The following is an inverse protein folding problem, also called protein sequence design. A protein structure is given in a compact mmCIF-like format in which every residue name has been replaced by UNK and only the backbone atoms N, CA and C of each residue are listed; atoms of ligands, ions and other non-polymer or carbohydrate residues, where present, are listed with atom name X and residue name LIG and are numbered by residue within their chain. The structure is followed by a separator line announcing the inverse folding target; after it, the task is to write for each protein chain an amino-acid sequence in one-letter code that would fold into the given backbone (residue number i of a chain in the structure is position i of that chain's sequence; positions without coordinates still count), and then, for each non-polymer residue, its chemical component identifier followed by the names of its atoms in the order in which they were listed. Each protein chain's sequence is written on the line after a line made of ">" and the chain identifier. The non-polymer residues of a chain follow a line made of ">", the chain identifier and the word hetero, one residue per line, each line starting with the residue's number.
data_IF_946025949241
#
_entry.id   IF_946025949241
#
_cell.length_a   1.000
_cell.length_b   1.000
_cell.length_c   1.000
_cell.angle_alpha   90.00
_cell.angle_beta   90.00
_cell.angle_gamma   90.00
#
_symmetry.space_group_name_H-M   'P 1'
#
loop_
_entity.id
_entity.type
_entity.pdbx_description
1 polymer ?
#
# COMPACT_ATOMS: atom_id res chain seq x y z
N UNK A 1 22.37 19.37 0.56
CA UNK A 1 21.29 19.06 1.03
C UNK A 1 20.98 17.72 0.83
N UNK A 2 20.76 16.89 -0.23
CA UNK A 2 20.92 15.19 0.28
C UNK A 2 22.21 14.58 0.50
N UNK A 3 23.44 15.11 -0.35
CA UNK A 3 24.50 14.21 0.15
C UNK A 3 25.08 14.50 1.68
N UNK A 4 24.58 15.36 2.29
CA UNK A 4 24.74 15.88 3.26
C UNK A 4 23.78 15.04 4.34
N UNK A 5 22.20 15.26 4.30
CA UNK A 5 21.62 14.66 4.83
C UNK A 5 21.44 12.99 4.73
N UNK A 6 22.06 12.04 3.67
CA UNK A 6 23.00 11.30 3.65
C UNK A 6 24.04 10.75 4.80
N UNK A 7 24.98 11.77 5.23
CA UNK A 7 25.73 11.48 6.05
C UNK A 7 25.90 12.17 7.30
N UNK A 8 24.79 12.95 7.42
CA UNK A 8 24.24 13.52 8.87
C UNK A 8 23.04 12.67 9.52
N UNK A 9 22.42 11.73 8.68
CA UNK A 9 21.48 10.83 8.71
C UNK A 9 20.10 10.95 9.25
N UNK A 10 19.96 12.81 8.90
CA UNK A 10 18.62 13.58 8.87
C UNK A 10 18.44 14.25 7.57
N UNK A 11 16.81 14.41 7.05
CA UNK A 11 16.39 15.47 6.05
C UNK A 11 16.58 16.93 6.69
N UNK A 12 16.67 17.19 5.82
CA UNK A 12 15.71 19.15 6.28
C UNK A 12 14.36 18.78 6.57
N UNK A 13 13.94 19.91 7.63
CA UNK A 13 12.84 19.81 8.45
C UNK A 13 11.62 20.22 6.93
N UNK A 14 12.01 20.59 6.35
CA UNK A 14 10.69 21.11 5.16
C UNK A 14 10.16 19.64 4.42
N UNK A 15 11.26 17.98 4.65
CA UNK A 15 11.49 17.23 3.76
C UNK A 15 10.97 15.81 4.96
N UNK A 16 11.20 16.62 6.12
CA UNK A 16 10.84 15.67 7.30
C UNK A 16 9.40 15.78 7.68
N UNK A 17 8.49 16.88 7.35
CA UNK A 17 7.47 17.39 7.97
C UNK A 17 6.42 16.98 7.09
N UNK A 18 5.18 16.57 7.04
CA UNK A 18 4.33 16.38 6.40
C UNK A 18 2.93 17.10 6.67
N UNK A 19 2.15 17.96 5.98
CA UNK A 19 1.10 18.60 6.20
C UNK A 19 0.02 17.64 6.46
N UNK A 20 -0.79 16.92 7.60
CA UNK A 20 -2.11 16.46 7.69
C UNK A 20 -3.76 17.35 7.21
N UNK A 21 -3.69 16.96 5.94
CA UNK A 21 -5.26 17.38 5.65
C UNK A 21 -6.39 16.03 5.78
N UNK A 22 -7.27 16.13 6.00
CA UNK A 22 -8.23 15.32 6.45
C UNK A 22 -9.39 15.96 5.08
N UNK A 23 -9.42 14.79 4.58
CA UNK A 23 -10.26 14.57 3.01
C UNK A 23 -11.77 14.13 4.05
N UNK A 24 -13.04 14.61 3.66
CA UNK A 24 -14.43 14.22 4.24
C UNK A 24 -14.93 13.05 3.34
N UNK A 25 -14.84 11.68 3.65
CA UNK A 25 -15.76 10.62 3.08
C UNK A 25 -17.15 11.02 3.42
N UNK A 26 -18.10 9.64 2.84
CA UNK A 26 -19.26 9.52 2.65
C UNK A 26 -20.01 9.59 4.34
N UNK A 27 -20.84 9.79 5.24
CA UNK A 27 -21.22 9.62 6.05
C UNK A 27 -21.21 10.51 7.25
N UNK A 28 -21.50 10.36 8.33
CA UNK A 28 -21.54 11.31 9.70
C UNK A 28 -19.76 11.62 10.17
N UNK A 29 -20.26 12.99 9.66
CA UNK A 29 -18.58 13.96 9.25
C UNK A 29 -18.16 14.30 11.12
N UNK A 30 -19.05 13.61 12.50
CA UNK A 30 -18.69 13.93 13.83
C UNK A 30 -17.71 12.60 13.94
N UNK A 31 -17.95 11.44 13.09
CA UNK A 31 -16.63 9.89 13.23
C UNK A 31 -15.20 10.81 12.17
N UNK A 32 -14.67 10.13 13.11
CA UNK A 32 -13.02 10.61 12.32
C UNK A 32 -12.88 9.16 11.69
N UNK A 33 -13.63 8.03 11.62
CA UNK A 33 -13.40 7.41 10.78
C UNK A 33 -13.94 7.43 9.23
N UNK A 34 -15.03 8.81 8.96
CA UNK A 34 -15.57 9.38 7.95
C UNK A 34 -14.29 10.23 7.32
N UNK A 35 -13.19 10.57 8.02
CA UNK A 35 -12.37 11.21 7.35
C UNK A 35 -11.08 10.56 6.66
N UNK A 36 -10.50 11.16 5.46
CA UNK A 36 -9.40 10.57 4.80
C UNK A 36 -8.36 11.50 5.32
N UNK A 37 -7.23 11.04 5.61
CA UNK A 37 -6.09 11.65 6.25
C UNK A 37 -5.28 11.57 4.86
N UNK A 38 -4.54 12.60 4.33
CA UNK A 38 -3.87 13.13 3.01
C UNK A 38 -2.84 13.65 3.54
N UNK A 39 -1.48 13.32 3.44
CA UNK A 39 0.10 14.09 3.76
C UNK A 39 0.63 14.70 2.59
N UNK A 40 0.25 16.01 3.18
CA UNK A 40 1.04 17.08 2.15
C UNK A 40 2.54 16.83 2.25
N UNK A 41 3.43 16.01 1.36
CA UNK A 41 4.21 16.32 1.35
C UNK A 41 5.20 17.54 0.68
N UNK A 42 6.32 17.83 1.02
CA UNK A 42 7.21 19.04 0.11
C UNK A 42 7.69 18.32 -1.02
N UNK A 43 7.41 19.17 -2.31
CA UNK A 43 8.05 19.11 -3.54
C UNK A 43 9.35 17.96 -4.04
N UNK A 44 10.30 18.77 -3.15
CA UNK A 44 11.39 18.08 -3.50
C UNK A 44 11.77 16.43 -2.48
N UNK A 45 11.02 16.03 -1.85
CA UNK A 45 10.76 15.14 -1.15
C UNK A 45 10.38 14.29 -1.88
N UNK A 46 9.12 14.98 -2.78
CA UNK A 46 8.38 13.78 -3.72
C UNK A 46 9.13 13.33 -4.84
N UNK A 47 9.75 14.65 -5.30
CA UNK A 47 10.96 14.43 -6.78
C UNK A 47 11.94 13.50 -6.21
N UNK A 48 12.38 13.12 -5.24
CA UNK A 48 13.13 11.95 -5.04
C UNK A 48 12.47 10.59 -4.64
N UNK A 49 11.89 10.62 -4.30
CA UNK A 49 10.49 9.30 -3.88
C UNK A 49 10.17 8.81 -5.22
N UNK A 50 9.86 10.23 -5.97
CA UNK A 50 9.38 9.48 -7.11
C UNK A 50 10.65 8.88 -8.29
N UNK A 51 11.88 10.04 -8.47
CA UNK A 51 13.23 8.90 -8.73
C UNK A 51 13.14 7.12 -8.51
N UNK A 52 13.60 7.28 -7.24
CA UNK A 52 13.74 5.94 -6.47
C UNK A 52 11.89 5.21 -6.66
N UNK A 53 11.16 5.74 -6.80
CA UNK A 53 9.53 4.87 -7.31
C UNK A 53 10.19 4.21 -8.33
N UNK A 54 10.82 4.95 -9.50
CA UNK A 54 10.80 4.60 -10.87
C UNK A 54 11.73 3.43 -10.70
N UNK A 55 12.93 3.46 -10.30
CA UNK A 55 14.06 2.82 -10.26
C UNK A 55 13.46 0.88 -9.74
N UNK A 56 13.03 1.09 -8.55
CA UNK A 56 12.22 0.31 -7.33
C UNK A 56 11.15 -0.24 -8.53
N UNK A 57 10.75 0.25 -9.45
CA UNK A 57 9.46 -0.09 -10.30
C UNK A 57 10.04 -1.53 -11.57
N UNK A 58 11.49 -0.38 -11.49
CA UNK A 58 11.55 -2.00 -12.75
C UNK A 58 12.54 -3.36 -12.26
N UNK A 59 12.61 -3.40 -10.80
CA UNK A 59 12.88 -4.95 -10.53
C UNK A 59 11.79 -5.32 -9.41
N UNK A 60 10.95 -4.51 -9.13
CA UNK A 60 9.78 -4.95 -8.25
C UNK A 60 8.84 -6.41 -9.00
N UNK A 61 8.59 -6.47 -9.86
CA UNK A 61 8.58 -8.01 -10.68
C UNK A 61 8.98 -8.85 -10.28
N UNK A 62 10.20 -8.72 -10.35
CA UNK A 62 11.50 -9.91 -10.09
C UNK A 62 11.26 -10.30 -8.09
N UNK A 63 10.89 -9.14 -7.74
CA UNK A 63 10.87 -9.19 -5.78
C UNK A 63 9.70 -10.10 -5.47
N UNK A 64 8.76 -9.37 -5.57
CA UNK A 64 7.08 -10.04 -5.92
C UNK A 64 6.45 -11.00 -6.61
N UNK A 65 6.03 -12.42 -6.01
CA UNK A 65 5.43 -13.53 -6.66
C UNK A 65 4.23 -12.47 -7.85
N UNK A 66 4.10 -13.51 -9.06
CA UNK A 66 3.27 -12.88 -9.46
C UNK A 66 1.36 -12.87 -9.79
N UNK A 67 1.41 -13.45 -8.31
CA UNK A 67 0.37 -13.13 -7.78
C UNK A 67 -0.14 -12.08 -7.19
N UNK A 68 1.08 -11.00 -6.88
CA UNK A 68 0.74 -10.00 -6.23
C UNK A 68 0.79 -8.97 -7.29
N UNK A 69 -0.50 -8.10 -7.66
CA UNK A 69 -0.56 -7.22 -8.69
C UNK A 69 -0.39 -5.94 -8.50
N UNK A 70 -0.14 -5.52 -6.72
CA UNK A 70 -0.78 -4.58 -6.05
C UNK A 70 1.12 -3.45 -6.53
N UNK A 71 0.88 -2.68 -7.40
CA UNK A 71 1.72 -1.18 -7.51
C UNK A 71 3.11 -1.88 -8.50
N UNK A 72 2.59 -2.86 -8.88
CA UNK A 72 3.78 -4.05 -9.67
C UNK A 72 3.26 -3.37 -11.26
N UNK A 73 4.95 -2.72 -11.92
CA UNK A 73 4.49 -2.47 -13.17
C UNK A 73 3.94 -3.71 -14.22
N UNK A 74 2.95 -3.07 -14.91
CA UNK A 74 2.78 -4.04 -15.82
C UNK A 74 1.65 -5.00 -15.23
N UNK A 75 1.22 -5.38 -14.05
CA UNK A 75 0.19 -6.10 -13.98
C UNK A 75 -1.19 -4.96 -13.36
N UNK A 76 -2.11 -5.46 -13.68
CA UNK A 76 -3.32 -4.70 -13.20
C UNK A 76 -4.75 -5.89 -12.37
N UNK A 77 -5.31 -5.00 -11.70
CA UNK A 77 -6.21 -5.43 -10.83
C UNK A 77 -7.60 -6.28 -11.47
N UNK A 78 -7.88 -5.83 -13.06
CA UNK A 78 -8.80 -6.71 -13.39
C UNK A 78 -8.16 -8.31 -13.83
N UNK A 79 -6.73 -8.42 -14.18
CA UNK A 79 -6.13 -10.06 -13.71
C UNK A 79 -6.81 -10.96 -12.68
N UNK A 80 -6.98 -10.13 -11.31
CA UNK A 80 -7.57 -10.78 -10.36
C UNK A 80 -8.87 -10.77 -10.23
N UNK A 81 -9.28 -9.59 -10.66
CA UNK A 81 -11.25 -9.68 -11.40
C UNK A 81 -11.59 -11.22 -11.93
N UNK A 82 -10.58 -11.17 -13.01
CA UNK A 82 -10.57 -12.02 -13.95
C UNK A 82 -10.21 -14.09 -13.25
N UNK A 83 -9.46 -14.07 -12.72
CA UNK A 83 -8.59 -14.98 -11.98
C UNK A 83 -10.41 -15.69 -11.23
N UNK A 84 -10.86 -14.75 -10.57
CA UNK A 84 -12.05 -14.89 -9.18
C UNK A 84 -13.37 -15.40 -10.24
N UNK A 85 -13.38 -14.83 -11.34
CA UNK A 85 -14.66 -15.26 -12.06
C UNK A 85 -14.76 -16.34 -12.72
N UNK A 86 -12.95 -16.65 -13.36
CA UNK A 86 -13.15 -18.39 -14.17
C UNK A 86 -12.98 -19.04 -13.12
N UNK A 87 -12.87 -19.38 -12.02
CA UNK A 87 -12.35 -19.96 -10.66
C UNK A 87 -13.97 -20.20 -10.41
N UNK A 88 -14.76 -19.57 -10.30
CA UNK A 88 -16.06 -19.27 -9.85
C UNK A 88 -16.88 -20.49 -11.00
N UNK A 89 -16.73 -19.96 -12.37
CA UNK A 89 -17.17 -20.58 -13.12
C UNK A 89 -16.87 -21.94 -13.35
N UNK A 90 -15.39 -22.38 -13.36
CA UNK A 90 -14.88 -23.29 -13.36
C UNK A 90 -15.21 -24.43 -12.04
N UNK A 91 -15.41 -23.85 -11.09
CA UNK A 91 -16.28 -24.36 -10.13
C UNK A 91 -17.23 -25.18 -10.14
N UNK A 92 -18.23 -23.90 -10.88
CA UNK A 92 -19.55 -24.52 -11.03
C UNK A 92 -19.46 -25.88 -12.82
N UNK A 93 -18.44 -25.81 -13.63
CA UNK A 93 -18.76 -26.35 -14.40
C UNK A 93 -18.27 -27.95 -14.56
N UNK A 94 -16.96 -27.78 -13.47
CA UNK A 94 -16.23 -29.28 -13.19
C UNK A 94 -16.50 -29.87 -12.06
N UNK A 95 -17.42 -29.03 -11.29
CA UNK A 95 -17.52 -29.49 -10.08
C UNK A 95 -16.74 -29.63 -8.83
N UNK A 96 -15.80 -28.50 -8.62
CA UNK A 96 -14.54 -28.31 -7.75
C UNK A 96 -15.32 -27.65 -6.55
N UNK A 97 -14.75 -28.56 -5.48
CA UNK A 97 -15.44 -28.13 -4.12
C UNK A 97 -13.90 -27.36 -3.93
N UNK A 98 -14.63 -25.94 -3.26
CA UNK A 98 -13.49 -24.60 -2.77
C UNK A 98 -14.04 -23.96 -2.46
N UNK A 99 -13.87 -23.30 -1.56
CA UNK A 99 -14.17 -22.21 -0.90
C UNK A 99 -13.00 -20.57 -1.16
N UNK A 100 -13.69 -19.56 -1.13
CA UNK A 100 -12.95 -18.06 -1.45
C UNK A 100 -12.77 -17.57 -0.15
N UNK A 101 -11.87 -17.12 0.32
CA UNK A 101 -11.59 -15.86 1.88
C UNK A 101 -11.11 -14.84 1.32
N UNK A 102 -11.93 -14.03 1.45
CA UNK A 102 -11.86 -12.52 1.23
C UNK A 102 -11.27 -12.22 2.61
N UNK A 103 -9.99 -11.40 2.75
CA UNK A 103 -9.33 -10.77 3.73
C UNK A 103 -9.11 -9.19 3.35
N UNK A 104 -9.29 -8.57 3.82
CA UNK A 104 -9.10 -7.17 3.91
C UNK A 104 -7.96 -6.30 5.21
N UNK A 105 -7.15 -5.25 5.05
CA UNK A 105 -6.02 -5.23 6.05
C UNK A 105 -6.66 -3.43 6.26
N UNK A 106 -7.21 -3.65 7.14
CA UNK A 106 -7.40 -1.75 8.04
C UNK A 106 -6.57 -1.62 8.23
N UNK A 107 -6.37 0.21 7.22
CA UNK A 107 -5.16 0.90 7.70
C UNK A 107 -3.89 0.36 7.20
N UNK A 108 -4.12 -0.57 6.08
CA UNK A 108 -2.48 -1.10 5.58
C UNK A 108 -1.01 -0.39 5.84
N UNK A 109 -1.41 0.96 5.22
CA UNK A 109 -0.36 1.92 5.39
C UNK A 109 0.23 2.45 6.54
N UNK A 110 -0.91 2.71 7.29
CA UNK A 110 -0.51 3.43 8.80
C UNK A 110 0.06 2.40 9.56
N UNK A 111 0.10 0.93 9.67
CA UNK A 111 0.64 -0.30 10.43
C UNK A 111 1.99 -0.54 9.93
N UNK A 112 2.58 -0.18 8.83
CA UNK A 112 3.85 -0.83 8.60
C UNK A 112 4.89 -0.12 9.29
N UNK A 113 5.61 -1.11 10.72
CA UNK A 113 6.70 -0.76 11.18
C UNK A 113 7.98 -0.31 10.35
N UNK A 114 8.76 0.74 10.93
CA UNK A 114 9.73 0.86 10.07
C UNK A 114 10.93 0.02 10.18
N UNK A 115 11.22 -0.70 11.12
CA UNK A 115 12.07 -1.62 11.61
C UNK A 115 11.79 -3.01 11.04
N UNK A 116 10.65 -3.06 10.91
CA UNK A 116 10.26 -4.67 9.88
C UNK A 116 10.19 -4.27 8.95
N UNK A 117 10.07 -3.25 8.24
CA UNK A 117 10.66 -2.86 6.62
C UNK A 117 11.72 -2.85 6.16
N UNK A 118 12.50 -1.76 7.24
CA UNK A 118 13.95 -1.55 6.75
C UNK A 118 14.42 -3.13 6.52
N UNK A 119 14.09 -4.44 7.53
CA UNK A 119 14.56 -5.51 7.95
C UNK A 119 14.03 -6.43 6.42
N UNK A 120 12.99 -6.46 6.31
CA UNK A 120 12.48 -6.82 4.89
C UNK A 120 13.62 -6.16 4.01
N UNK A 121 13.48 -5.44 3.31
CA UNK A 121 14.36 -4.93 2.27
C UNK A 121 15.96 -5.46 2.31
N UNK A 122 16.32 -5.74 3.46
CA UNK A 122 17.49 -6.45 4.07
C UNK A 122 17.47 -7.94 3.45
N UNK A 123 16.50 -8.88 3.77
CA UNK A 123 16.58 -9.90 3.78
C UNK A 123 16.09 -10.10 2.37
N UNK A 124 15.46 -9.47 1.37
CA UNK A 124 15.49 -9.54 -0.02
C UNK A 124 16.66 -9.36 -0.48
N UNK A 125 17.47 -8.93 -0.07
CA UNK A 125 18.72 -8.77 -0.75
C UNK A 125 19.00 -7.08 -1.43
N UNK A 126 18.45 -5.84 -0.71
CA UNK A 126 18.35 -4.47 -1.31
C UNK A 126 19.64 -4.05 -0.72
N UNK A 127 20.43 -3.16 -1.98
CA UNK A 127 22.10 -2.55 -1.22
C UNK A 127 21.75 -2.24 0.14
N UNK A 128 22.77 -2.32 1.14
CA UNK A 128 22.96 -1.87 2.33
C UNK A 128 22.19 0.01 1.88
N UNK A 129 23.02 0.85 1.51
CA UNK A 129 23.16 2.10 1.22
C UNK A 129 21.69 2.75 1.14
N UNK A 130 21.46 1.55 0.04
CA UNK A 130 19.78 2.05 -0.44
C UNK A 130 18.45 1.79 1.16
N UNK A 131 18.94 0.81 1.74
CA UNK A 131 18.32 0.69 2.98
C UNK A 131 18.36 2.00 3.66
N UNK A 132 19.66 1.94 3.86
CA UNK A 132 20.00 3.30 4.72
C UNK A 132 19.64 4.83 4.49
N UNK A 133 20.00 4.86 2.98
CA UNK A 133 18.35 5.95 2.45
C UNK A 133 17.45 5.83 2.88
N UNK A 134 16.20 5.04 3.15
CA UNK A 134 15.35 4.92 3.69
C UNK A 134 15.01 4.91 4.71
N UNK A 135 16.33 4.60 5.41
CA UNK A 135 16.17 4.99 7.05
C UNK A 135 15.83 6.31 7.26
N UNK A 136 17.14 6.79 6.42
CA UNK A 136 16.69 8.72 6.38
C UNK A 136 15.42 9.14 5.86
N UNK A 137 15.23 8.47 5.07
CA UNK A 137 13.97 9.08 4.53
C UNK A 137 12.53 8.94 5.96
N UNK A 138 12.46 8.36 6.21
CA UNK A 138 11.92 8.03 7.74
C UNK A 138 11.96 8.24 9.29
N UNK A 139 13.62 8.57 9.26
CA UNK A 139 14.23 9.09 10.19
C UNK A 139 13.61 10.60 10.66
N UNK A 140 13.10 10.65 12.05
CA UNK A 140 12.34 11.90 12.61
C UNK A 140 11.43 12.62 11.57
N UNK A 141 10.37 11.64 11.39
CA UNK A 141 9.51 12.07 10.24
C UNK A 141 8.05 12.78 11.32
N UNK A 142 7.97 14.32 11.04
CA UNK A 142 7.14 14.20 11.65
C UNK A 142 5.57 14.95 11.22
N UNK A 143 4.42 15.63 11.57
CA UNK A 143 3.28 15.24 11.00
C UNK A 143 2.52 16.43 11.63
N UNK A 144 1.59 17.48 10.83
CA UNK A 144 1.26 18.50 11.83
C UNK A 144 -0.61 18.70 10.70
N UNK A 145 -1.84 18.04 11.95
CA UNK A 145 -2.40 18.34 11.79
C UNK A 145 -2.99 19.74 11.12
N UNK A 146 -3.69 19.88 9.93
CA UNK A 146 -4.21 20.85 9.82
C UNK A 146 -6.23 20.99 10.05
N UNK A 147 -6.31 21.62 11.01
CA UNK A 147 -7.67 22.10 11.78
C UNK A 147 -8.04 23.70 11.05
N UNK A 148 -8.79 23.44 10.26
CA UNK A 148 -9.65 25.69 10.63
C UNK A 148 -8.66 26.12 9.79
N UNK A 149 -7.54 25.82 8.80
CA UNK A 149 -6.40 26.40 8.07
C UNK A 149 -5.29 26.71 8.99
N UNK A 150 -5.36 26.61 10.51
CA UNK A 150 -4.08 26.30 11.48
C UNK A 150 -3.57 25.15 11.34
N UNK A 151 -2.47 24.95 11.61
CA UNK A 151 -1.34 23.64 12.28
C UNK A 151 -1.52 23.29 13.97
N UNK A 152 -1.75 22.29 13.85
CA UNK A 152 -1.43 21.67 15.06
C UNK A 152 0.13 21.85 15.52
N UNK A 153 0.76 21.41 16.76
CA UNK A 153 2.30 20.84 16.93
C UNK A 153 2.35 19.94 16.20
N UNK A 154 3.66 19.75 15.57
CA UNK A 154 4.12 18.57 15.46
C UNK A 154 3.82 17.73 16.10
N UNK A 155 3.19 16.34 15.37
CA UNK A 155 3.66 14.72 16.27
C UNK A 155 4.60 13.56 15.20
N UNK A 156 5.13 13.41 16.21
CA UNK A 156 5.98 12.20 15.77
C UNK A 156 5.43 11.10 14.65
N UNK A 157 6.04 10.81 13.32
CA UNK A 157 5.31 9.32 13.25
C UNK A 157 6.56 8.53 12.97
N UNK A 158 5.59 7.21 14.07
CA UNK A 158 6.28 6.28 14.53
C UNK A 158 6.15 4.97 13.60
N UNK A 159 5.18 4.90 12.57
CA UNK A 159 4.86 3.76 11.90
C UNK A 159 3.97 4.18 10.80
N UNK A 160 3.99 3.31 9.84
CA UNK A 160 3.45 3.81 8.44
C UNK A 160 4.25 3.89 7.53
N UNK A 161 3.49 4.26 6.05
CA UNK A 161 3.98 4.80 5.04
C UNK A 161 3.55 5.60 4.76
N UNK A 162 4.27 6.87 4.15
CA UNK A 162 3.42 8.32 4.16
C UNK A 162 2.51 8.38 3.10
N UNK A 163 1.29 8.56 3.26
CA UNK A 163 0.34 8.27 2.51
C UNK A 163 -0.03 9.59 1.51
N UNK A 164 0.66 9.29 -0.05
CA UNK A 164 0.91 11.11 -1.08
C UNK A 164 2.02 10.11 -1.37
N UNK A 165 3.25 9.92 -0.81
CA UNK A 165 4.33 9.73 -1.19
C UNK A 165 4.23 8.27 -2.60
N UNK A 166 5.00 8.63 -3.27
CA UNK A 166 5.06 8.05 -4.25
C UNK A 166 5.94 6.58 -4.39
N UNK A 167 6.54 6.73 -3.66
CA UNK A 167 7.56 5.66 -3.17
C UNK A 167 6.56 4.44 -2.04
N UNK A 168 5.33 5.08 -1.33
CA UNK A 168 4.97 4.30 -0.07
C UNK A 168 4.11 2.80 -0.65
N UNK A 169 4.04 3.17 -1.91
CA UNK A 169 2.83 1.56 -2.42
C UNK A 169 3.74 0.38 -2.76
N UNK A 170 4.86 0.75 -3.22
CA UNK A 170 6.00 -0.27 -3.52
C UNK A 170 6.58 -0.76 -2.28
N UNK A 171 6.95 0.02 -1.54
CA UNK A 171 7.54 -0.28 -0.18
C UNK A 171 6.02 -1.21 0.81
N UNK A 172 5.12 -1.20 0.87
CA UNK A 172 4.10 -1.64 1.51
C UNK A 172 4.45 -3.20 0.79
N UNK A 173 4.10 -2.95 -1.16
CA UNK A 173 4.42 -4.35 -1.34
C UNK A 173 5.40 -5.53 -1.07
N UNK A 174 6.50 -4.63 -0.82
CA UNK A 174 7.60 -4.88 -0.42
C UNK A 174 7.22 -5.91 0.92
N UNK A 175 6.43 -4.95 2.14
CA UNK A 175 6.67 -5.25 3.59
C UNK A 175 5.46 -6.36 3.76
N UNK A 176 4.41 -6.72 2.50
CA UNK A 176 3.02 -7.59 2.66
C UNK A 176 4.04 -8.86 2.53
N UNK A 177 5.13 -8.91 1.12
CA UNK A 177 5.41 -10.26 0.66
C UNK A 177 5.55 -11.56 1.47
N UNK A 178 6.25 -11.11 2.06
CA UNK A 178 6.73 -12.60 3.58
C UNK A 178 5.92 -13.21 4.18
N UNK A 179 4.72 -12.38 4.30
CA UNK A 179 3.60 -12.86 4.81
C UNK A 179 2.47 -13.44 4.09
N UNK A 180 2.84 -13.27 2.44
CA UNK A 180 2.27 -14.01 1.13
C UNK A 180 2.88 -15.37 1.04
N UNK A 181 4.68 -14.92 0.99
CA UNK A 181 5.11 -16.45 0.76
C UNK A 181 5.07 -17.40 1.61
N UNK A 182 4.70 -17.00 3.18
CA UNK A 182 4.09 -17.84 4.52
C UNK A 182 2.90 -18.80 3.97
N UNK A 183 1.77 -17.89 3.49
CA UNK A 183 0.40 -18.36 3.12
C UNK A 183 1.04 -19.11 1.95
N UNK A 184 1.67 -19.13 1.23
CA UNK A 184 1.55 -20.38 -0.66
C UNK A 184 2.33 -21.29 0.13
N UNK A 185 3.55 -20.88 0.82
CA UNK A 185 4.14 -22.17 1.54
C UNK A 185 3.20 -23.34 2.79
N UNK A 186 2.45 -22.39 3.38
CA UNK A 186 1.09 -23.26 4.29
C UNK A 186 -0.02 -23.80 4.01
N UNK A 187 -0.35 -22.87 3.04
CA UNK A 187 -2.11 -23.16 2.48
C UNK A 187 -1.61 -24.44 1.15
N UNK A 188 -2.35 -25.35 1.16
CA UNK A 188 -2.49 -26.13 0.33
C UNK A 188 -3.02 -25.55 -1.03
N UNK A 189 -4.16 -24.61 -1.40
CA UNK A 189 -4.51 -24.06 -2.40
C UNK A 189 -5.65 -24.87 -3.67
N UNK A 190 -5.62 -24.44 -4.49
CA UNK A 190 -6.58 -25.00 -5.32
C UNK A 190 -5.83 -25.64 -6.21
N UNK A 191 -5.91 -27.00 -7.07
CA UNK A 191 -4.55 -27.32 -8.06
C UNK A 191 -5.74 -27.55 -9.31
N UNK A 192 -5.80 -26.71 -10.30
CA UNK A 192 -6.27 -27.08 -11.31
C UNK A 192 -5.62 -27.89 -12.30
N UNK A 193 -6.31 -29.30 -12.82
CA UNK A 193 -5.64 -30.38 -13.23
C UNK A 193 -4.74 -29.73 -14.81
N UNK A 194 -5.35 -28.98 -15.44
CA UNK A 194 -4.90 -28.52 -16.72
C UNK A 194 -5.09 -27.81 -17.63
N UNK A 195 -4.12 -27.07 -17.07
CA UNK A 195 -2.52 -27.12 -16.68
C UNK A 195 -2.48 -27.39 -15.43
N UNK A 196 -1.30 -27.52 -14.84
CA UNK A 196 -1.38 -28.21 -13.49
C UNK A 196 -0.79 -26.77 -13.01
N UNK A 197 -1.63 -26.11 -12.54
CA UNK A 197 -1.94 -25.18 -11.84
C UNK A 197 -2.33 -24.78 -10.10
N UNK A 198 -1.20 -24.36 -9.33
CA UNK A 198 -1.77 -24.22 -8.01
C UNK A 198 -2.23 -22.62 -7.76
N UNK A 199 -3.08 -22.86 -7.35
CA UNK A 199 -3.63 -21.07 -6.87
C UNK A 199 -3.43 -21.31 -5.58
N UNK A 200 -2.96 -20.40 -4.70
CA UNK A 200 -3.37 -20.33 -3.47
C UNK A 200 -3.68 -19.20 -2.98
N UNK A 201 -3.65 -17.77 -3.27
CA UNK A 201 -4.21 -16.57 -3.37
C UNK A 201 -3.54 -15.82 -4.25
N UNK A 202 -4.23 -14.27 -4.25
CA UNK A 202 -4.14 -13.59 -5.49
C UNK A 202 -4.06 -12.09 -4.54
N UNK A 203 -3.20 -10.94 -3.91
CA UNK A 203 -2.93 -10.41 -3.31
C UNK A 203 -3.11 -8.97 -4.55
N UNK A 204 -4.23 -7.73 -3.95
CA UNK A 204 -4.21 -6.53 -4.84
C UNK A 204 -4.58 -5.45 -4.24
N UNK A 205 -4.70 -3.96 -4.62
CA UNK A 205 -5.42 -3.41 -4.01
C UNK A 205 -6.36 -2.52 -4.97
N UNK A 206 -7.57 -1.90 -4.39
CA UNK A 206 -8.80 -1.30 -4.89
C UNK A 206 -8.22 0.92 -4.31
N UNK A 207 -8.18 1.02 -5.54
CA UNK A 207 -8.08 2.52 -4.73
C UNK A 207 -9.83 2.73 -4.69
N UNK A 208 -10.08 3.33 -3.87
CA UNK A 208 -11.42 3.45 -3.01
C UNK A 208 -12.19 4.39 -4.42
N UNK A 209 -13.64 3.85 -4.65
CA UNK A 209 -14.21 4.88 -5.75
C UNK A 209 -13.99 6.53 -5.42
N UNK A 210 -13.48 7.09 -6.24
CA UNK A 210 -14.02 8.44 -6.00
C UNK A 210 -15.83 8.41 -5.87
N UNK A 211 -16.21 9.41 -4.68
CA UNK A 211 -17.04 9.54 -4.51
C UNK A 211 -17.64 10.33 -5.33
N UNK A 212 -19.02 10.14 -6.24
CA UNK A 212 -19.76 11.03 -6.40
C UNK A 212 -19.21 12.66 -6.51
N UNK A 213 -18.95 13.64 -7.22
CA UNK A 213 -18.98 15.38 -6.76
C UNK A 213 -20.10 15.45 -6.27
N UNK A 214 -20.04 16.94 -5.76
CA UNK A 214 -21.04 18.12 -4.80
C UNK A 214 -22.36 18.04 -6.05
N UNK A 215 -23.32 16.24 -6.66
CA UNK A 215 -24.31 17.09 -7.61
C UNK A 215 -24.80 15.79 -7.96
N UNK A 216 -25.17 15.19 -7.13
CA UNK A 216 -26.78 13.91 -7.41
C UNK A 216 -26.92 13.25 -6.44
N UNK A 217 -27.56 13.39 -6.01
CA UNK A 217 -28.51 12.49 -4.64
C UNK A 217 -29.03 11.26 -5.81
N UNK A 218 -28.92 9.84 -5.32
CA UNK A 218 -29.68 9.00 -6.26
C UNK A 218 -29.01 7.70 -4.87
N UNK A 219 -30.00 7.21 -4.38
CA UNK A 219 -29.90 6.30 -4.11
C UNK A 219 -29.45 4.68 -3.72
N UNK A 220 -28.50 4.31 -2.87
CA UNK A 220 -27.87 3.25 -3.41
C UNK A 220 -26.89 2.72 -1.92
N UNK A 221 -26.99 1.83 -1.12
CA UNK A 221 -26.30 1.84 -0.19
C UNK A 221 -24.55 1.02 -0.68
N UNK A 222 -23.51 1.86 -0.29
CA UNK A 222 -21.98 1.56 -0.20
C UNK A 222 -21.63 1.17 0.70
N UNK A 223 -20.66 0.45 1.02
CA UNK A 223 -19.67 0.25 2.35
C UNK A 223 -18.66 1.29 2.14
N UNK A 224 -17.83 1.12 3.68
CA UNK A 224 -16.61 2.56 3.69
C UNK A 224 -15.50 2.06 2.74
N UNK A 225 -15.49 3.22 2.21
CA UNK A 225 -14.11 3.09 1.80
C UNK A 225 -13.00 3.59 2.52
N UNK A 226 -11.96 2.60 2.12
CA UNK A 226 -10.87 2.67 2.43
C UNK A 226 -9.70 2.17 1.68
N UNK A 227 -8.43 2.46 1.11
CA UNK A 227 -7.73 1.85 0.40
C UNK A 227 -7.26 0.56 0.80
N UNK A 228 -8.22 -0.49 -0.08
CA UNK A 228 -9.04 -1.79 0.15
C UNK A 228 -7.68 -2.67 -0.43
N UNK A 229 -6.66 -2.98 0.74
CA UNK A 229 -5.41 -3.96 0.52
C UNK A 229 -6.41 -5.21 0.56
N UNK A 230 -6.69 -6.09 -0.81
CA UNK A 230 -7.85 -7.30 -0.49
C UNK A 230 -6.68 -8.21 -0.58
N UNK A 231 -6.97 -9.63 -0.21
CA UNK A 231 -6.42 -10.84 -0.29
C UNK A 231 -7.61 -11.79 -0.66
N UNK A 232 -7.24 -11.98 -1.83
CA UNK A 232 -8.24 -13.58 -1.84
C UNK A 232 -7.67 -14.64 -2.23
#
# INVERSE_FOLDING_TARGET
>A
VWAESLQGGVLPLSCRQAVLALLPKKGDLRDLRNWRPVSLLSTDYKVVAKAISLRLGSVLADVVHPDQTYTVPGRIILDNLYLVRDLLELGCRDGLSFALLSLDQEKAFDRVDHGYLLSTLRAFGFWPQFVDFLQVLYASAECLVRLNWTLTEPVSFGRGVRQGCPLSGQLYALAIEPFLCLLRRRLTGLVLREPELRLVLSAYARRAPRGPGPGRLGAGGGLPGNLLGGLL
#
